data_IF_216656701906
#
_entry.id   IF_216656701906
#
_cell.length_a   1.000
_cell.length_b   1.000
_cell.length_c   1.000
_cell.angle_alpha   90.00
_cell.angle_beta   90.00
_cell.angle_gamma   90.00
#
_symmetry.space_group_name_H-M   'P 1'
#
loop_
_entity.id
_entity.type
_entity.pdbx_description
1 polymer ?
#
# COMPACT_ATOMS: atom_id res chain seq x y z
N UNK A 1 54.97 -15.51 4.77
CA UNK A 1 54.97 -14.83 6.48
C UNK A 1 54.23 -13.89 6.67
N UNK A 2 53.05 -12.90 6.99
CA UNK A 2 51.98 -12.06 7.01
C UNK A 2 53.23 -10.65 7.98
N UNK A 3 52.35 -9.61 7.40
CA UNK A 3 51.57 -9.31 7.88
C UNK A 3 51.04 -7.51 7.23
N UNK A 4 50.20 -6.75 6.88
CA UNK A 4 49.01 -6.55 7.66
C UNK A 4 49.27 -4.98 8.19
N UNK A 5 48.44 -4.45 7.03
CA UNK A 5 47.91 -2.69 7.55
C UNK A 5 47.25 -2.54 9.00
N UNK A 6 47.54 -1.19 9.30
CA UNK A 6 46.17 -0.64 10.16
C UNK A 6 45.22 0.57 9.85
N UNK A 7 44.18 0.23 9.29
CA UNK A 7 42.89 1.46 8.86
C UNK A 7 41.72 1.05 9.81
N UNK A 8 42.05 1.55 10.80
CA UNK A 8 40.50 1.38 12.03
C UNK A 8 40.03 2.47 12.64
N UNK A 9 40.33 4.10 12.56
CA UNK A 9 40.11 5.08 13.10
C UNK A 9 39.33 5.97 12.65
N UNK A 10 38.50 5.41 11.93
CA UNK A 10 37.77 6.91 10.54
C UNK A 10 36.21 6.58 11.06
N UNK A 11 35.95 5.36 10.99
CA UNK A 11 34.59 5.00 11.22
C UNK A 11 33.81 5.51 12.70
N UNK A 12 34.28 5.81 13.83
CA UNK A 12 33.98 5.92 14.50
C UNK A 12 33.60 7.38 15.21
N UNK A 13 34.02 8.43 14.40
CA UNK A 13 33.60 9.76 14.43
C UNK A 13 32.55 10.30 13.40
N UNK A 14 31.96 9.34 12.27
CA UNK A 14 30.72 10.09 11.87
C UNK A 14 28.90 9.38 12.56
N UNK A 15 29.52 8.08 13.32
CA UNK A 15 28.40 7.57 13.69
C UNK A 15 28.41 8.33 15.08
N UNK A 16 28.86 9.51 15.81
CA UNK A 16 28.79 10.64 17.02
C UNK A 16 28.13 11.53 16.71
N UNK A 17 28.29 12.09 15.44
CA UNK A 17 27.67 13.21 14.98
C UNK A 17 26.45 13.26 14.26
N UNK A 18 25.71 11.64 13.52
CA UNK A 18 24.54 11.37 13.19
C UNK A 18 23.65 11.64 14.38
N UNK A 19 23.55 10.78 15.69
CA UNK A 19 22.87 11.05 16.96
C UNK A 19 22.95 12.39 17.47
N UNK A 20 23.79 13.40 17.42
CA UNK A 20 24.21 14.72 17.95
C UNK A 20 22.84 15.54 17.19
N UNK A 21 22.80 15.49 15.93
CA UNK A 21 21.95 16.38 15.10
C UNK A 21 20.33 16.07 15.51
N UNK A 22 20.39 14.67 14.79
CA UNK A 22 18.69 13.53 15.01
C UNK A 22 18.57 14.43 16.85
N UNK A 23 18.74 14.62 17.84
CA UNK A 23 18.66 15.02 18.86
C UNK A 23 18.37 16.08 19.56
N UNK A 24 18.92 17.12 18.69
CA UNK A 24 18.91 18.92 18.79
C UNK A 24 17.11 19.46 17.92
N UNK A 25 16.72 18.65 17.48
CA UNK A 25 15.45 19.17 16.29
C UNK A 25 14.19 18.57 16.41
N UNK A 26 13.96 17.41 17.51
CA UNK A 26 13.01 16.92 18.14
C UNK A 26 12.40 16.99 19.05
N UNK A 27 12.35 18.20 20.01
CA UNK A 27 12.03 17.87 21.23
C UNK A 27 11.06 19.24 21.06
N UNK A 28 10.00 19.03 20.70
CA UNK A 28 8.95 19.96 20.98
C UNK A 28 7.23 19.22 21.13
N UNK A 29 7.36 17.95 20.47
CA UNK A 29 5.71 17.46 20.33
C UNK A 29 6.16 15.96 20.55
N UNK A 30 5.78 15.85 21.74
CA UNK A 30 5.71 13.95 21.99
C UNK A 30 4.84 13.14 21.04
N UNK A 31 3.38 13.75 20.95
CA UNK A 31 2.52 12.98 20.00
C UNK A 31 3.24 13.22 18.54
N UNK A 32 3.49 13.96 17.94
CA UNK A 32 4.19 13.54 16.63
C UNK A 32 5.33 12.45 16.64
N UNK A 33 6.29 12.53 17.38
CA UNK A 33 7.09 11.42 18.07
C UNK A 33 6.84 9.84 18.11
N UNK A 34 5.64 9.97 18.59
CA UNK A 34 4.70 8.52 18.65
C UNK A 34 4.51 8.08 17.30
N UNK A 35 3.56 9.21 16.67
CA UNK A 35 3.26 8.86 15.32
C UNK A 35 4.25 8.39 14.51
N UNK A 36 5.18 9.18 14.35
CA UNK A 36 6.63 8.79 13.52
C UNK A 36 7.29 7.57 14.10
N UNK A 37 7.15 7.42 15.40
CA UNK A 37 7.85 6.02 15.46
C UNK A 37 6.93 4.93 15.64
N UNK A 38 5.55 4.92 15.54
CA UNK A 38 4.67 3.88 14.68
C UNK A 38 4.73 3.27 13.59
N UNK A 39 4.71 4.38 13.06
CA UNK A 39 4.49 4.63 11.07
C UNK A 39 5.86 4.04 10.91
N UNK A 40 7.19 4.27 11.20
CA UNK A 40 8.81 3.83 10.58
C UNK A 40 9.09 3.11 11.46
N UNK A 41 8.82 2.56 13.01
CA UNK A 41 9.19 1.35 13.14
C UNK A 41 8.34 -0.12 13.10
N UNK A 42 7.98 -0.25 11.74
CA UNK A 42 8.34 -1.86 11.94
C UNK A 42 9.50 -2.01 10.88
N UNK A 43 10.22 -1.56 11.36
CA UNK A 43 11.77 -2.28 11.17
C UNK A 43 11.80 -3.29 12.34
N UNK A 44 11.74 -4.36 12.22
CA UNK A 44 12.62 -6.21 13.03
C UNK A 44 13.82 -5.46 13.11
N UNK A 45 14.22 -5.68 14.52
CA UNK A 45 15.89 -5.06 15.32
C UNK A 45 16.57 -5.99 14.34
N UNK A 46 17.22 -6.09 13.67
CA UNK A 46 18.15 -6.75 12.86
C UNK A 46 19.39 -7.05 14.10
N UNK A 47 18.56 -7.61 14.71
CA UNK A 47 20.23 -8.29 15.66
C UNK A 47 21.25 -8.80 14.88
N UNK A 48 22.46 -8.13 14.87
CA UNK A 48 23.14 -7.99 14.32
C UNK A 48 24.56 -9.12 14.86
N UNK A 49 23.95 -10.48 14.28
CA UNK A 49 24.98 -11.38 14.74
C UNK A 49 25.46 -11.89 13.83
N UNK A 50 26.50 -11.28 13.50
CA UNK A 50 27.81 -11.33 12.53
C UNK A 50 28.61 -12.55 13.34
N UNK A 51 28.59 -14.00 12.67
CA UNK A 51 29.17 -15.07 13.10
C UNK A 51 29.04 -16.00 12.27
N UNK A 52 29.06 -16.62 11.16
CA UNK A 52 28.66 -17.36 9.97
C UNK A 52 29.92 -18.45 10.36
N UNK A 53 30.17 -19.19 11.38
CA UNK A 53 30.87 -20.14 11.26
C UNK A 53 30.87 -21.05 9.82
N UNK A 54 31.55 -20.59 8.79
CA UNK A 54 31.15 -21.59 7.74
C UNK A 54 32.19 -23.30 8.32
N UNK A 55 31.62 -24.21 8.90
CA UNK A 55 32.84 -25.27 9.05
C UNK A 55 32.31 -26.44 8.49
N UNK A 56 32.09 -27.23 7.83
CA UNK A 56 33.07 -28.45 7.19
C UNK A 56 31.69 -29.17 7.53
N UNK A 57 30.95 -29.70 6.59
CA UNK A 57 30.06 -31.22 6.78
C UNK A 57 31.02 -32.60 6.39
N UNK A 58 31.62 -32.75 7.91
CA UNK A 58 32.38 -34.04 7.60
C UNK A 58 31.32 -35.00 8.23
N UNK A 59 31.16 -35.97 7.25
CA UNK A 59 30.96 -37.41 7.45
C UNK A 59 31.08 -37.99 8.49
N UNK A 60 30.80 -38.39 9.44
CA UNK A 60 31.02 -39.81 10.37
C UNK A 60 30.21 -40.79 10.94
N UNK A 61 30.29 -41.39 10.44
CA UNK A 61 29.18 -42.85 11.19
C UNK A 61 29.64 -42.71 12.47
N UNK A 62 28.80 -43.08 13.85
CA UNK A 62 28.93 -44.03 14.78
C UNK A 62 27.75 -44.08 15.95
N UNK A 63 27.54 -44.55 15.97
CA UNK A 63 26.18 -45.65 16.49
C UNK A 63 25.98 -45.11 18.41
N UNK A 64 24.82 -44.79 18.97
CA UNK A 64 24.74 -45.09 20.11
C UNK A 64 24.97 -44.04 20.91
N UNK A 65 24.04 -43.21 21.69
CA UNK A 65 24.54 -41.97 22.84
C UNK A 65 23.12 -41.62 22.78
N UNK A 66 22.57 -41.70 24.59
CA UNK A 66 21.01 -41.11 25.07
C UNK A 66 20.49 -39.85 24.75
N UNK A 67 19.24 -39.58 24.66
CA UNK A 67 19.04 -37.78 24.56
C UNK A 67 19.22 -37.39 25.79
N UNK A 68 19.39 -35.80 25.52
CA UNK A 68 19.93 -35.06 26.54
C UNK A 68 18.29 -34.60 26.94
N UNK A 69 18.39 -34.41 28.41
CA UNK A 69 17.03 -33.67 28.40
C UNK A 69 16.46 -32.12 27.60
N UNK A 70 15.23 -32.16 27.49
CA UNK A 70 14.70 -31.34 26.98
C UNK A 70 14.82 -30.11 28.68
N UNK A 71 15.51 -28.93 28.29
CA UNK A 71 15.43 -28.00 28.95
C UNK A 71 14.89 -26.52 27.95
N UNK A 72 13.59 -26.17 28.28
CA UNK A 72 12.83 -24.82 26.99
C UNK A 72 13.49 -23.66 27.72
N UNK A 73 13.84 -23.22 26.44
CA UNK A 73 13.72 -21.36 26.48
C UNK A 73 13.65 -20.97 24.48
N UNK A 74 12.80 -20.53 24.18
CA UNK A 74 12.09 -19.82 23.04
C UNK A 74 11.50 -20.65 21.86
N UNK A 75 10.13 -20.23 22.28
CA UNK A 75 8.89 -20.56 21.47
C UNK A 75 9.04 -19.42 20.58
N UNK A 76 9.56 -19.49 19.55
CA UNK A 76 9.48 -18.75 18.49
C UNK A 76 8.32 -19.25 17.89
N UNK A 77 6.98 -17.97 18.29
CA UNK A 77 5.87 -18.01 17.84
C UNK A 77 5.48 -17.90 16.38
N UNK A 78 6.29 -18.90 15.64
CA UNK A 78 5.93 -19.04 14.13
C UNK A 78 4.55 -19.13 13.96
N UNK A 79 3.72 -18.01 13.21
CA UNK A 79 2.32 -17.64 12.92
C UNK A 79 2.17 -19.47 11.71
N UNK A 80 1.61 -19.92 12.55
CA UNK A 80 1.31 -21.23 11.30
C UNK A 80 0.12 -20.77 10.10
N UNK A 81 1.22 -20.83 8.69
CA UNK A 81 -0.08 -20.08 7.97
C UNK A 81 -0.85 -21.14 7.38
N UNK A 82 -2.45 -20.58 8.26
CA UNK A 82 -3.47 -20.83 7.64
C UNK A 82 -4.52 -19.92 6.85
N UNK A 83 -3.79 -19.61 5.71
CA UNK A 83 -4.46 -18.73 4.35
C UNK A 83 -4.70 -20.27 3.24
N UNK A 84 -5.95 -20.16 3.09
CA UNK A 84 -6.25 -21.04 1.84
C UNK A 84 -6.20 -19.84 0.51
N UNK A 85 -6.60 -20.89 -0.08
CA UNK A 85 -6.52 -19.96 -1.79
C UNK A 85 -7.79 -18.79 -2.04
N UNK A 86 -8.69 -19.57 -1.52
CA UNK A 86 -10.23 -18.75 -1.07
C UNK A 86 -10.16 -17.27 -0.09
N UNK A 87 -9.45 -17.91 0.87
CA UNK A 87 -8.86 -16.35 1.43
C UNK A 87 -8.35 -15.20 1.30
N UNK A 88 -6.96 -15.59 0.14
CA UNK A 88 -6.26 -15.13 -0.79
C UNK A 88 -6.83 -14.19 -1.13
N UNK A 89 -7.71 -14.78 -2.17
CA UNK A 89 -8.21 -14.08 -2.85
C UNK A 89 -9.13 -12.94 -3.01
N UNK A 90 -9.96 -13.76 -1.87
CA UNK A 90 -10.93 -12.74 -1.04
C UNK A 90 -10.33 -11.56 -0.84
N UNK A 91 -8.82 -11.31 0.64
CA UNK A 91 -8.43 -10.58 1.15
C UNK A 91 -7.25 -9.18 0.03
N UNK A 92 -7.11 -9.95 -1.52
CA UNK A 92 -6.41 -9.55 -2.76
C UNK A 92 -8.06 -8.61 -3.37
N UNK A 93 -8.90 -9.16 -3.87
CA UNK A 93 -10.19 -8.46 -4.22
C UNK A 93 -10.59 -7.50 -3.40
N UNK A 94 -10.31 -7.25 -1.88
CA UNK A 94 -10.91 -6.39 -1.03
C UNK A 94 -10.09 -5.37 -0.90
N UNK A 95 -8.50 -5.58 -1.47
CA UNK A 95 -7.76 -4.30 -1.01
C UNK A 95 -7.38 -3.89 -2.63
N UNK A 96 -7.92 -4.34 -3.55
CA UNK A 96 -8.38 -3.91 -5.15
C UNK A 96 -9.45 -2.76 -5.05
N UNK A 97 -10.67 -3.64 -4.26
CA UNK A 97 -11.80 -2.62 -4.48
C UNK A 97 -11.79 -1.30 -3.55
N UNK A 98 -11.73 -0.34 -3.94
CA UNK A 98 -11.09 1.10 -3.16
C UNK A 98 -12.29 1.79 -3.43
N UNK A 99 -12.30 2.69 -2.86
CA UNK A 99 -13.12 4.33 -3.54
C UNK A 99 -12.79 4.41 -4.53
N UNK A 100 -11.66 4.27 -5.30
CA UNK A 100 -11.58 4.71 -6.53
C UNK A 100 -12.58 4.62 -7.55
N UNK A 101 -13.53 3.98 -7.35
CA UNK A 101 -14.01 3.17 -8.19
C UNK A 101 -15.43 4.41 -8.46
N UNK A 102 -15.47 5.04 -7.57
CA UNK A 102 -16.40 6.48 -7.26
C UNK A 102 -16.32 7.43 -7.79
N UNK A 103 -14.34 7.53 -7.54
CA UNK A 103 -14.00 8.84 -8.26
C UNK A 103 -13.53 9.00 -9.79
N UNK A 104 -13.20 7.77 -10.22
CA UNK A 104 -12.17 7.31 -11.33
C UNK A 104 -13.20 7.49 -12.49
N UNK A 105 -14.77 7.20 -12.66
CA UNK A 105 -15.32 6.92 -13.85
C UNK A 105 -15.72 8.60 -14.43
N UNK A 106 -15.51 9.53 -13.26
CA UNK A 106 -15.73 11.20 -13.84
C UNK A 106 -14.63 11.58 -14.27
N UNK A 107 -13.69 10.97 -13.92
CA UNK A 107 -12.44 11.30 -14.72
C UNK A 107 -11.70 10.96 -15.55
N UNK A 108 -11.82 9.66 -15.90
CA UNK A 108 -12.02 9.06 -17.32
C UNK A 108 -12.93 9.01 -17.90
N UNK A 109 -14.42 9.49 -18.26
CA UNK A 109 -14.95 10.17 -19.45
C UNK A 109 -14.91 11.50 -19.49
N UNK A 110 -14.52 12.54 -18.78
CA UNK A 110 -14.12 13.35 -18.90
C UNK A 110 -12.54 13.51 -20.16
N UNK A 111 -11.92 12.07 -19.81
CA UNK A 111 -10.80 12.40 -20.58
C UNK A 111 -10.99 11.55 -22.09
N UNK A 112 -11.66 10.95 -22.15
CA UNK A 112 -12.36 9.76 -23.08
C UNK A 112 -13.20 10.78 -24.54
N UNK A 113 -13.97 11.77 -23.50
CA UNK A 113 -15.24 12.46 -24.08
C UNK A 113 -16.59 11.59 -24.50
N UNK A 114 -16.28 9.84 -24.93
CA UNK A 114 -17.53 9.18 -24.99
C UNK A 114 -17.85 8.05 -24.39
N UNK A 115 -18.83 7.60 -24.15
CA UNK A 115 -19.07 6.41 -23.16
C UNK A 115 -18.40 5.25 -23.34
N UNK A 116 -18.73 4.74 -25.05
CA UNK A 116 -17.61 3.61 -25.48
C UNK A 116 -16.03 3.60 -25.64
N UNK A 117 -15.49 4.86 -25.69
CA UNK A 117 -14.08 4.99 -25.27
C UNK A 117 -14.02 4.46 -23.94
N UNK A 118 -14.55 5.69 -22.91
CA UNK A 118 -14.23 4.99 -21.71
C UNK A 118 -14.36 3.54 -21.13
N UNK A 119 -14.91 3.03 -21.57
CA UNK A 119 -15.18 1.17 -21.35
C UNK A 119 -13.76 0.34 -21.95
N UNK A 120 -13.46 1.52 -22.97
CA UNK A 120 -12.20 0.68 -23.47
C UNK A 120 -10.78 0.85 -22.27
N UNK A 121 -11.00 2.59 -21.86
CA UNK A 121 -9.80 2.51 -21.30
C UNK A 121 -10.04 1.67 -19.80
N UNK A 122 -11.11 1.75 -19.61
CA UNK A 122 -11.25 0.79 -18.62
C UNK A 122 -10.49 -1.00 -18.63
N UNK A 123 -10.99 -1.37 -19.66
CA UNK A 123 -10.27 -2.76 -19.68
C UNK A 123 -8.84 -2.48 -19.80
N UNK A 124 -8.39 -1.76 -20.66
CA UNK A 124 -6.88 -1.55 -20.96
C UNK A 124 -6.15 -1.14 -19.69
N UNK A 125 -6.85 -0.81 -18.89
CA UNK A 125 -6.30 -0.43 -17.07
C UNK A 125 -6.19 -1.51 -16.60
N UNK A 126 -7.36 -2.23 -16.64
CA UNK A 126 -7.47 -3.82 -15.97
C UNK A 126 -6.03 -4.16 -16.20
N UNK A 127 -5.90 -4.67 -18.01
CA UNK A 127 -4.89 -5.62 -18.16
C UNK A 127 -3.63 -5.17 -17.88
N UNK A 128 -3.66 -3.65 -17.85
CA UNK A 128 -2.27 -3.40 -17.86
C UNK A 128 -1.87 -3.73 -16.09
N UNK A 129 -2.91 -3.48 -15.31
CA UNK A 129 -2.66 -3.74 -13.86
C UNK A 129 -2.29 -5.11 -13.64
N UNK A 130 -3.15 -5.98 -14.23
CA UNK A 130 -2.70 -7.50 -14.16
C UNK A 130 -1.34 -7.99 -14.15
N UNK A 131 -0.92 -7.61 -15.95
CA UNK A 131 0.46 -7.30 -15.85
C UNK A 131 1.68 -7.19 -14.83
N UNK A 132 1.18 -5.73 -14.52
CA UNK A 132 2.01 -4.97 -13.73
C UNK A 132 2.17 -6.42 -12.19
N UNK A 133 1.09 -6.74 -11.38
CA UNK A 133 0.69 -7.46 -10.75
C UNK A 133 1.67 -8.82 -10.75
N UNK A 134 1.32 -9.22 -12.10
CA UNK A 134 2.11 -10.66 -12.48
C UNK A 134 3.76 -10.11 -12.23
N UNK A 135 4.54 -9.39 -12.58
CA UNK A 135 5.74 -9.13 -12.38
C UNK A 135 6.12 -8.90 -11.23
N UNK A 136 4.92 -8.10 -10.54
CA UNK A 136 4.90 -7.83 -8.79
C UNK A 136 4.98 -9.68 -8.15
N UNK A 137 4.30 -10.33 -8.44
CA UNK A 137 4.28 -11.68 -8.12
C UNK A 137 5.45 -12.48 -8.39
N UNK A 138 6.20 -12.30 -9.22
CA UNK A 138 7.83 -13.04 -9.74
C UNK A 138 8.72 -12.06 -8.82
N UNK A 139 8.81 -10.77 -8.27
CA UNK A 139 9.74 -10.02 -7.49
C UNK A 139 9.13 -10.50 -5.81
N UNK A 140 7.85 -10.65 -5.69
CA UNK A 140 8.04 -11.15 -4.52
C UNK A 140 8.28 -13.12 -4.35
N UNK A 141 8.60 -13.65 -5.12
CA UNK A 141 9.05 -15.04 -4.90
C UNK A 141 10.40 -14.44 -4.64
N UNK A 142 10.86 -13.94 -5.33
CA UNK A 142 11.99 -14.27 -5.54
C UNK A 142 13.02 -13.30 -4.59
N UNK A 143 12.40 -12.50 -3.91
CA UNK A 143 13.28 -11.11 -2.41
C UNK A 143 12.11 -11.50 -1.16
N UNK A 144 12.08 -12.55 -0.36
CA UNK A 144 11.41 -12.57 0.51
C UNK A 144 11.95 -11.87 1.73
N UNK A 145 12.32 -10.60 1.53
CA UNK A 145 12.22 -9.72 3.00
C UNK A 145 11.42 -8.68 2.75
N UNK A 146 10.98 -8.12 3.88
CA UNK A 146 10.47 -7.77 4.60
C UNK A 146 10.38 -6.21 4.03
N UNK A 147 9.54 -5.45 3.24
CA UNK A 147 9.49 -4.03 2.98
C UNK A 147 9.09 -3.95 1.21
N UNK A 148 8.43 -5.09 0.32
CA UNK A 148 7.82 -4.71 -0.15
C UNK A 148 8.55 -3.85 -1.54
N UNK A 149 7.95 -3.11 -2.00
CA UNK A 149 8.61 -1.84 -2.96
C UNK A 149 9.95 -1.51 -2.62
N UNK A 150 10.46 -1.21 -1.50
CA UNK A 150 11.50 -0.69 -0.77
C UNK A 150 12.63 -1.71 -0.44
N UNK A 151 12.40 -3.07 0.13
CA UNK A 151 13.32 -4.09 -0.22
C UNK A 151 13.37 -4.35 -1.67
N UNK A 152 12.88 -4.65 -3.05
CA UNK A 152 13.14 -4.77 -3.91
C UNK A 152 13.96 -3.84 -4.60
N UNK A 153 13.89 -2.51 -4.06
CA UNK A 153 14.73 -1.31 -4.61
C UNK A 153 16.13 -1.60 -4.22
N UNK A 154 16.00 -1.79 -2.40
CA UNK A 154 16.97 -2.14 -2.18
C UNK A 154 18.19 -2.83 -2.42
N UNK A 155 17.52 -3.57 -2.92
CA UNK A 155 18.42 -5.23 -3.22
C UNK A 155 19.33 -5.15 -4.61
N UNK A 156 18.26 -4.52 -5.55
CA UNK A 156 18.68 -4.28 -7.10
C UNK A 156 19.20 -2.95 -7.48
N UNK A 157 19.10 -1.73 -6.56
CA UNK A 157 20.06 -0.48 -7.24
C UNK A 157 20.22 0.24 -6.21
N UNK A 158 20.67 -0.91 -4.25
CA UNK A 158 21.32 -0.30 -3.45
C UNK A 158 20.27 1.18 -2.63
N UNK A 159 20.95 1.37 -1.47
CA UNK A 159 20.58 2.23 -0.90
C UNK A 159 20.11 3.73 -1.13
N UNK A 160 20.60 4.26 -2.14
CA UNK A 160 20.04 5.86 -2.69
C UNK A 160 19.14 5.44 -3.07
N UNK A 161 18.78 4.82 -3.97
CA UNK A 161 17.52 4.41 -4.91
C UNK A 161 16.40 4.44 -4.19
N UNK A 162 17.10 3.30 -2.95
CA UNK A 162 15.74 3.08 -2.13
C UNK A 162 14.83 4.04 -1.03
N UNK A 163 16.36 4.81 -0.59
CA UNK A 163 16.12 6.10 0.53
C UNK A 163 15.45 7.25 -0.50
N UNK A 164 15.47 7.19 -1.69
CA UNK A 164 14.43 8.25 -2.69
C UNK A 164 13.07 7.53 -3.01
N UNK A 165 13.06 6.50 -2.80
CA UNK A 165 11.99 5.78 -3.14
C UNK A 165 10.58 6.03 -2.19
N UNK A 166 10.92 5.85 -1.14
CA UNK A 166 10.75 6.04 0.50
C UNK A 166 10.33 7.01 0.82
N UNK A 167 11.57 8.15 0.38
CA UNK A 167 10.70 9.57 0.34
C UNK A 167 9.91 9.91 -0.46
N UNK A 168 9.50 9.66 -1.50
CA UNK A 168 8.76 9.74 -2.27
C UNK A 168 7.14 9.56 -1.76
N UNK A 169 7.58 7.96 -1.60
CA UNK A 169 6.63 7.27 -0.81
C UNK A 169 5.66 8.38 0.24
N UNK A 170 6.32 8.51 1.63
CA UNK A 170 6.05 9.58 2.38
C UNK A 170 5.67 10.81 2.09
N UNK A 171 6.69 11.64 1.41
CA UNK A 171 6.21 12.80 1.30
C UNK A 171 5.22 13.19 0.69
N UNK A 172 4.80 12.26 -0.71
CA UNK A 172 4.60 12.67 -1.58
C UNK A 172 3.36 11.73 -2.42
N UNK A 173 3.01 10.79 -2.19
CA UNK A 173 2.24 9.82 -2.56
C UNK A 173 1.22 9.08 -1.63
N UNK A 174 1.87 9.04 -0.73
CA UNK A 174 0.75 8.63 0.69
C UNK A 174 -0.21 10.08 1.06
N UNK A 175 0.39 11.16 1.31
CA UNK A 175 -0.55 12.46 1.99
C UNK A 175 -1.03 12.46 0.75
N UNK A 176 -1.03 12.90 -0.63
CA UNK A 176 -1.78 13.23 -1.64
C UNK A 176 -2.76 12.06 -2.08
N UNK A 177 -2.56 10.69 -1.65
CA UNK A 177 -3.63 10.03 -1.70
C UNK A 177 -4.63 9.83 -0.76
N UNK A 178 -4.31 10.12 0.66
CA UNK A 178 -5.67 11.03 1.45
C UNK A 178 -5.88 11.60 0.99
N UNK A 179 -5.67 13.02 0.75
CA UNK A 179 -5.92 13.86 0.61
C UNK A 179 -7.20 13.73 -0.57
N UNK A 180 -6.75 13.25 -1.51
CA UNK A 180 -7.95 13.02 -2.91
C UNK A 180 -9.06 11.92 -2.19
N UNK A 181 -8.95 11.47 -1.55
CA UNK A 181 -9.99 10.41 -0.79
C UNK A 181 -10.57 11.31 0.05
N UNK A 182 -10.11 12.04 0.43
CA UNK A 182 -11.19 13.07 1.94
C UNK A 182 -11.67 14.07 0.99
N UNK A 183 -11.03 14.86 0.28
CA UNK A 183 -11.80 16.13 -0.75
C UNK A 183 -13.35 14.77 -1.67
N UNK A 184 -12.96 13.75 -2.02
CA UNK A 184 -13.93 13.08 -2.39
C UNK A 184 -15.43 12.89 -1.68
N UNK A 185 -15.23 12.24 -0.70
CA UNK A 185 -16.13 12.18 0.57
C UNK A 185 -16.26 13.24 0.89
N UNK A 186 -15.63 14.67 0.99
CA UNK A 186 -16.43 16.05 1.48
C UNK A 186 -17.33 16.71 0.26
N UNK A 187 -17.11 16.35 -1.18
CA UNK A 187 -17.73 16.78 -2.11
C UNK A 187 -19.20 15.42 -2.19
N UNK A 188 -18.50 14.85 -1.91
CA UNK A 188 -19.88 13.49 -2.06
C UNK A 188 -20.94 13.83 -0.71
N UNK A 189 -20.59 14.11 0.65
CA UNK A 189 -21.83 14.52 1.64
C UNK A 189 -21.99 15.83 1.10
N UNK A 190 -21.49 16.75 0.70
CA UNK A 190 -21.77 18.16 0.52
C UNK A 190 -23.54 18.04 -0.73
N UNK A 191 -22.74 17.32 -1.86
CA UNK A 191 -24.05 17.52 -3.13
C UNK A 191 -25.33 17.38 -2.88
N UNK A 192 -25.67 16.85 -1.47
CA UNK A 192 -26.83 16.27 -1.43
C UNK A 192 -27.85 18.04 -0.49
N UNK A 193 -26.63 18.55 -0.03
CA UNK A 193 -27.08 19.82 0.88
C UNK A 193 -27.24 21.08 -0.14
N UNK A 194 -26.44 20.75 -1.57
CA UNK A 194 -26.31 22.23 -2.50
C UNK A 194 -26.78 21.06 -3.43
N UNK A 195 -28.27 20.91 -3.85
CA UNK A 195 -28.73 20.09 -5.22
C UNK A 195 -28.13 21.20 -6.43
N UNK A 196 -28.84 22.49 -6.26
CA UNK A 196 -29.07 22.98 -7.69
C UNK A 196 -27.57 23.83 -7.87
N UNK A 197 -26.59 24.00 -6.99
CA UNK A 197 -25.05 24.59 -6.67
C UNK A 197 -24.11 23.91 -6.50
N UNK A 198 -23.22 24.56 -6.87
CA UNK A 198 -21.73 23.74 -6.93
C UNK A 198 -21.42 24.39 -5.51
N UNK A 199 -21.17 22.84 -4.60
CA UNK A 199 -20.83 23.32 -2.91
C UNK A 199 -19.29 23.98 -3.15
N UNK A 200 -19.29 25.41 -2.24
CA UNK A 200 -18.18 26.57 -2.29
C UNK A 200 -17.08 25.50 -1.86
N UNK A 201 -15.94 25.69 -2.67
CA UNK A 201 -14.74 24.91 -2.43
C UNK A 201 -13.86 25.33 -0.83
N UNK A 202 -14.12 26.13 0.04
CA UNK A 202 -13.79 26.51 1.19
C UNK A 202 -14.68 25.24 2.12
N UNK A 203 -16.21 25.48 1.64
CA UNK A 203 -16.44 24.17 2.18
C UNK A 203 -16.20 22.57 2.39
N UNK A 204 -16.26 22.39 0.97
CA UNK A 204 -14.95 21.39 0.80
C UNK A 204 -13.92 20.63 1.18
N UNK A 205 -12.80 21.68 1.52
CA UNK A 205 -11.64 22.06 1.91
C UNK A 205 -11.55 21.55 2.99
N UNK A 206 -12.49 23.04 4.15
CA UNK A 206 -12.71 22.72 5.50
C UNK A 206 -13.59 21.32 6.05
N UNK A 207 -14.39 20.66 5.25
CA UNK A 207 -14.59 19.46 6.03
C UNK A 207 -13.94 18.43 5.86
N UNK A 208 -12.90 18.27 4.41
CA UNK A 208 -11.68 17.19 4.26
C UNK A 208 -11.03 17.49 5.60
N UNK A 209 -10.77 18.56 5.86
CA UNK A 209 -9.40 18.96 6.51
C UNK A 209 -10.05 18.14 7.86
N UNK A 210 -11.15 18.45 7.95
CA UNK A 210 -11.82 17.57 9.67
C UNK A 210 -11.88 16.10 9.32
N UNK A 211 -12.39 15.94 8.27
CA UNK A 211 -12.18 14.33 8.07
C UNK A 211 -11.12 13.68 8.46
N UNK A 212 -9.81 14.02 8.15
CA UNK A 212 -8.66 13.74 8.35
C UNK A 212 -8.41 14.12 9.68
N UNK A 213 -8.38 15.13 10.30
CA UNK A 213 -8.18 15.28 11.85
C UNK A 213 -8.83 14.35 12.66
N UNK A 214 -10.14 13.80 12.12
CA UNK A 214 -10.78 13.33 13.24
C UNK A 214 -10.34 11.36 12.69
N UNK A 215 -10.29 10.92 11.86
CA UNK A 215 -9.85 9.85 11.01
C UNK A 215 -8.32 9.55 11.87
N UNK A 216 -7.39 10.69 11.63
CA UNK A 216 -6.11 10.72 12.53
C UNK A 216 -6.26 10.31 13.65
N UNK A 217 -7.26 11.46 14.79
CA UNK A 217 -7.72 11.69 15.80
C UNK A 217 -8.17 9.58 16.55
N UNK A 218 -8.84 9.25 15.29
CA UNK A 218 -9.05 7.57 15.91
C UNK A 218 -8.21 6.59 15.60
N UNK A 219 -7.03 7.05 14.86
CA UNK A 219 -5.89 6.24 14.34
C UNK A 219 -5.28 6.37 15.60
N UNK A 220 -4.92 7.52 16.63
CA UNK A 220 -4.20 7.64 17.39
C UNK A 220 -4.75 7.15 18.91
N UNK A 221 -6.02 6.99 18.94
CA UNK A 221 -6.64 6.78 20.24
C UNK A 221 -6.64 5.15 20.36
N UNK A 222 -7.32 4.33 19.76
CA UNK A 222 -7.34 3.25 19.73
C UNK A 222 -7.27 2.19 18.31
N UNK A 223 -6.42 1.42 17.95
CA UNK A 223 -6.27 0.82 16.93
C UNK A 223 -7.41 -0.24 16.86
N UNK A 224 -8.18 -0.63 17.93
CA UNK A 224 -9.78 -1.14 17.33
C UNK A 224 -10.87 -0.45 17.41
N UNK A 225 -10.83 0.38 17.26
CA UNK A 225 -11.92 1.96 16.84
C UNK A 225 -11.44 1.56 15.68
N UNK A 226 -10.00 1.86 15.03
CA UNK A 226 -9.78 2.27 13.94
C UNK A 226 -10.54 0.74 12.60
N UNK A 227 -9.82 -0.78 13.23
CA UNK A 227 -10.50 -1.86 12.44
C UNK A 227 -11.69 -1.37 12.34
N UNK A 228 -12.76 -1.28 13.63
CA UNK A 228 -13.80 -1.78 13.38
C UNK A 228 -14.67 -0.44 12.15
N UNK A 229 -13.95 0.83 11.98
CA UNK A 229 -14.21 2.01 11.18
C UNK A 229 -13.83 1.52 9.94
N UNK A 230 -13.18 1.30 9.74
CA UNK A 230 -12.41 0.42 8.55
C UNK A 230 -13.35 -0.92 7.83
N UNK A 231 -13.75 -1.90 8.95
CA UNK A 231 -14.86 -2.83 8.10
C UNK A 231 -16.00 -2.34 8.09
N UNK A 232 -16.73 -1.23 9.12
CA UNK A 232 -17.75 -0.54 8.15
C UNK A 232 -18.16 -0.22 7.14
N UNK A 233 -16.83 0.47 6.58
CA UNK A 233 -16.33 1.69 5.44
C UNK A 233 -16.25 -0.15 3.93
N UNK A 234 -15.65 -0.49 4.31
CA UNK A 234 -15.56 -2.44 3.74
C UNK A 234 -16.92 -2.83 3.20
N UNK A 235 -17.58 -3.29 3.99
CA UNK A 235 -18.80 -3.63 3.95
C UNK A 235 -20.19 -2.84 2.93
N UNK A 236 -20.10 -1.27 3.81
CA UNK A 236 -20.73 0.01 3.26
C UNK A 236 -20.55 0.08 1.54
N UNK A 237 -19.39 0.05 1.34
CA UNK A 237 -18.41 0.38 -0.04
C UNK A 237 -18.80 -1.13 -0.90
N UNK A 238 -19.18 -2.24 -0.71
CA UNK A 238 -19.33 -3.90 -1.14
C UNK A 238 -20.67 -3.40 -1.27
N UNK A 239 -21.96 -3.12 -0.32
CA UNK A 239 -23.15 -3.02 -0.82
C UNK A 239 -23.56 -2.26 -1.88
N UNK A 240 -22.65 -1.03 -1.75
CA UNK A 240 -22.90 0.27 -2.83
C UNK A 240 -23.08 -0.56 -4.05
N UNK A 241 -21.86 -0.73 -4.57
CA UNK A 241 -21.42 -1.82 -5.71
C UNK A 241 -22.96 -2.37 -6.01
N UNK A 242 -22.94 -3.36 -4.97
CA UNK A 242 -23.76 -4.73 -5.33
C UNK A 242 -25.56 -4.01 -6.17
N UNK A 243 -25.92 -2.88 -5.29
CA UNK A 243 -27.01 -1.93 -5.54
C UNK A 243 -26.86 -1.14 -6.92
N UNK A 244 -25.63 -0.76 -7.29
CA UNK A 244 -24.95 0.04 -8.69
C UNK A 244 -25.01 -1.17 -9.71
N UNK A 245 -24.92 -2.28 -9.51
CA UNK A 245 -24.58 -3.59 -10.50
C UNK A 245 -25.91 -4.28 -11.16
N UNK A 246 -26.77 -4.61 -9.81
CA UNK A 246 -27.95 -4.85 -9.77
C UNK A 246 -28.96 -3.58 -10.83
N UNK A 247 -28.77 -2.34 -10.24
CA UNK A 247 -29.84 -1.47 -10.96
C UNK A 247 -29.11 -1.22 -12.12
N UNK A 248 -27.65 -1.17 -12.45
CA UNK A 248 -27.73 -1.20 -14.02
C UNK A 248 -28.03 -2.25 -14.98
N UNK A 249 -28.08 -3.74 -14.38
CA UNK A 249 -28.67 -5.06 -15.12
C UNK A 249 -30.12 -4.61 -15.36
N UNK A 250 -31.23 -4.13 -14.35
CA UNK A 250 -32.04 -3.89 -14.52
C UNK A 250 -32.33 -2.78 -15.81
N UNK A 251 -31.52 -1.72 -15.56
CA UNK A 251 -31.75 -0.92 -17.11
C UNK A 251 -31.42 -1.41 -18.13
N UNK A 252 -30.88 -1.85 -18.31
CA UNK A 252 -30.27 -3.01 -18.99
C UNK A 252 -31.55 -3.38 -19.88
N UNK A 253 -32.19 -4.28 -19.01
CA UNK A 253 -33.18 -5.21 -19.41
C UNK A 253 -34.40 -3.83 -19.77
N UNK A 254 -34.81 -3.12 -19.16
CA UNK A 254 -35.25 -2.18 -20.03
C UNK A 254 -35.25 -1.70 -21.39
N UNK A 255 -33.97 -2.23 -21.97
CA UNK A 255 -33.21 -1.92 -23.06
C UNK A 255 -33.02 -0.28 -23.06
N UNK A 256 -32.35 0.42 -22.34
CA UNK A 256 -31.78 1.71 -22.62
C UNK A 256 -30.04 1.46 -23.05
N UNK A 257 -29.93 1.04 -23.72
CA UNK A 257 -28.79 0.74 -24.59
C UNK A 257 -28.36 1.86 -25.71
N UNK A 258 -28.85 2.94 -25.19
CA UNK A 258 -28.07 4.66 -26.32
C UNK A 258 -27.56 4.96 -26.15
N UNK A 259 -26.94 4.79 -24.58
CA UNK A 259 -25.70 5.22 -24.01
C UNK A 259 -24.05 4.44 -24.41
N UNK A 260 -24.44 3.61 -24.98
CA UNK A 260 -22.94 2.87 -25.56
C UNK A 260 -22.80 3.07 -27.04
N UNK A 261 -22.19 4.52 -27.30
CA UNK A 261 -22.17 5.39 -28.35
C UNK A 261 -20.92 5.53 -28.19
N UNK A 262 -19.79 5.55 -29.77
CA UNK A 262 -18.40 6.19 -29.29
C UNK A 262 -17.91 7.58 -30.11
N UNK A 263 -19.78 8.25 -30.09
CA UNK A 263 -19.99 9.46 -30.47
C UNK A 263 -19.12 10.68 -29.58
N UNK A 264 -18.49 11.53 -30.10
CA UNK A 264 -17.73 12.55 -29.30
C UNK A 264 -16.39 12.15 -28.76
N UNK A 265 -16.21 10.84 -29.15
CA UNK A 265 -14.62 10.51 -28.66
C UNK A 265 -13.63 11.36 -29.14
N UNK A 266 -12.60 11.57 -27.70
CA UNK A 266 -11.50 12.37 -27.45
C UNK A 266 -10.10 11.89 -28.96
N UNK A 267 -9.74 12.29 -29.64
CA UNK A 267 -8.39 11.73 -30.10
C UNK A 267 -6.99 12.26 -29.88
N UNK A 268 -7.16 13.24 -28.87
CA UNK A 268 -6.28 13.82 -28.15
C UNK A 268 -5.30 12.56 -27.32
N UNK A 269 -4.29 12.23 -27.57
CA UNK A 269 -3.22 11.45 -26.76
C UNK A 269 -3.47 11.62 -25.71
N UNK A 270 -2.93 13.32 -24.95
CA UNK A 270 -2.98 13.32 -23.97
C UNK A 270 -3.95 13.52 -22.44
N UNK A 271 -5.60 13.19 -23.65
CA UNK A 271 -6.44 13.55 -22.78
C UNK A 271 -6.59 11.88 -22.38
N UNK A 272 -6.56 11.17 -23.46
CA UNK A 272 -6.41 9.54 -23.58
C UNK A 272 -5.56 9.34 -22.22
N UNK A 273 -4.15 9.68 -22.35
CA UNK A 273 -3.32 9.39 -21.25
C UNK A 273 -4.03 9.80 -19.39
N UNK A 274 -4.52 10.76 -19.70
CA UNK A 274 -5.13 11.72 -18.39
C UNK A 274 -6.18 10.62 -17.79
N UNK A 275 -7.04 10.17 -18.91
CA UNK A 275 -8.14 9.23 -18.67
C UNK A 275 -7.54 7.75 -18.09
N UNK A 276 -6.33 7.53 -18.41
CA UNK A 276 -6.02 5.73 -17.97
C UNK A 276 -5.00 6.12 -16.72
N UNK A 277 -4.36 7.40 -16.40
CA UNK A 277 -4.12 7.70 -15.62
C UNK A 277 -5.49 7.19 -14.18
N UNK A 278 -6.33 8.03 -14.36
CA UNK A 278 -8.04 8.16 -13.21
C UNK A 278 -8.04 6.35 -13.81
N UNK A 279 -8.03 5.45 -14.62
CA UNK A 279 -8.73 4.27 -14.78
C UNK A 279 -7.58 3.35 -13.84
N UNK A 280 -6.05 3.43 -14.12
CA UNK A 280 -5.16 3.20 -12.70
C UNK A 280 -5.37 3.36 -11.33
N UNK A 281 -5.87 4.65 -11.14
CA UNK A 281 -5.97 5.10 -9.59
C UNK A 281 -6.62 4.19 -9.02
N UNK A 282 -8.38 3.83 -9.85
CA UNK A 282 -9.29 2.60 -9.27
C UNK A 282 -8.69 1.30 -9.01
N UNK A 283 -7.99 1.07 -9.97
CA UNK A 283 -7.13 -0.52 -9.85
C UNK A 283 -5.77 -0.40 -8.65
N UNK A 284 -5.79 0.34 -8.09
CA UNK A 284 -4.82 0.52 -7.42
C UNK A 284 -4.72 -0.30 -5.74
N UNK A 285 -3.63 -0.80 -5.65
CA UNK A 285 -3.77 -2.11 -4.51
C UNK A 285 -3.17 -3.20 -4.59
N UNK A 286 -2.97 -3.75 -5.88
CA UNK A 286 -2.39 -4.92 -6.52
C UNK A 286 -0.71 -4.78 -6.36
N UNK A 287 -0.14 -3.99 -5.60
CA UNK A 287 1.28 -4.02 -5.38
C UNK A 287 1.60 -4.90 -3.73
N UNK A 288 -0.15 -4.75 -2.98
CA UNK A 288 0.13 -5.73 -1.83
C UNK A 288 -0.03 -7.44 -2.12
N UNK A 289 0.26 -7.98 -2.98
CA UNK A 289 0.24 -9.27 -3.72
C UNK A 289 1.40 -9.71 -3.57
N UNK A 290 2.57 -9.30 -3.53
CA UNK A 290 3.83 -9.17 -2.72
C UNK A 290 4.34 -9.73 -1.91
N UNK A 291 3.70 -8.93 -0.64
CA UNK A 291 3.81 -8.28 0.89
C UNK A 291 3.48 -9.88 1.67
N UNK A 292 2.61 -10.47 1.00
CA UNK A 292 1.28 -11.64 1.56
C UNK A 292 1.83 -12.87 2.04
N UNK A 293 3.28 -13.00 0.87
CA UNK A 293 4.18 -14.07 1.06
C UNK A 293 5.12 -13.70 2.01
N UNK A 294 5.72 -13.22 2.60
CA UNK A 294 6.82 -12.51 3.55
C UNK A 294 6.09 -12.97 4.99
N UNK A 295 4.91 -12.65 5.08
CA UNK A 295 4.40 -12.84 6.56
C UNK A 295 3.98 -14.18 6.83
N UNK A 296 3.93 -15.64 6.04
CA UNK A 296 3.99 -16.69 5.73
C UNK A 296 4.98 -17.26 6.12
N UNK A 297 6.30 -16.76 5.90
CA UNK A 297 7.51 -17.90 5.82
C UNK A 297 8.20 -17.57 7.68
N UNK A 298 7.80 -16.70 8.43
CA UNK A 298 8.33 -16.35 9.48
C UNK A 298 7.54 -16.62 10.62
#
# INVERSE_FOLDING_TARGET
>A
MRTALPSHHAAASVSSYRNRVWNRHFVSNRCTANTLKRTLFIIPKMTNDSRGDYRGVEMADRAGAEPPKEQGDGDAICLKPKMGLLNGVTVIVGSIIGSGIFVSPKGVLLGTGSVGLSLVVWIVSGVFSMIGAFCYAELGCMITKSGADYAYIMESFGPFVAFIRLWVECMIVRPCSQAVVALTFSFYVLRPIFPDCEPPDSAVRMLAFLCICILTFINCWDVKWSMTVQNVFTFAKLAALVIIIITGIVQLGYGQTQHFNFEGSESDVTKIALSFYSGLFAYNGWKTLGISKTNQIE
#
